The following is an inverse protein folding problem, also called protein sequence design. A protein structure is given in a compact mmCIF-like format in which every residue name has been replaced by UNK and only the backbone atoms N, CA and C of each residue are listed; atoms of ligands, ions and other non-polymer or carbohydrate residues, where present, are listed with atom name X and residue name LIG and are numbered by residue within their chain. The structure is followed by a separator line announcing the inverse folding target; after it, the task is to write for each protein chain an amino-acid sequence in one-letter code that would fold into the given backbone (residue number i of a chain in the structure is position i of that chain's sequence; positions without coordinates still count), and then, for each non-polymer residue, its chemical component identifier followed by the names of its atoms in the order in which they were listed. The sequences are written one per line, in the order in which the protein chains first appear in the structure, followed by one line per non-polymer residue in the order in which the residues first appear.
data_IF_515366319379
#
_entry.id   IF_515366319379
#
_cell.length_a   1.000
_cell.length_b   1.000
_cell.length_c   1.000
_cell.angle_alpha   90.00
_cell.angle_beta   90.00
_cell.angle_gamma   90.00
#
_symmetry.space_group_name_H-M   'P 1'
#
loop_
_entity.id
_entity.type
_entity.pdbx_description
1 polymer ?
#
# COMPACT_ATOMS: atom_id res chain seq x y z
N UNK A 1 15.67 15.46 -16.71
CA UNK A 1 16.03 15.61 -17.89
C UNK A 1 17.93 15.38 -17.58
N UNK A 2 18.47 15.67 -16.83
CA UNK A 2 19.65 15.44 -16.65
C UNK A 2 20.31 14.05 -16.22
N UNK A 3 18.98 13.59 -15.11
CA UNK A 3 19.38 12.30 -14.79
C UNK A 3 19.08 11.58 -15.71
N UNK A 4 18.08 11.49 -16.71
CA UNK A 4 17.62 10.51 -17.76
C UNK A 4 18.89 10.56 -18.71
N UNK A 5 19.63 11.78 -18.84
CA UNK A 5 21.21 11.85 -19.57
C UNK A 5 22.34 10.87 -19.11
N UNK A 6 22.39 11.23 -17.98
CA UNK A 6 23.14 10.36 -16.97
C UNK A 6 23.23 8.55 -16.71
N UNK A 7 21.70 8.60 -17.05
CA UNK A 7 21.43 7.15 -16.82
C UNK A 7 21.62 5.82 -18.48
N UNK A 8 22.10 7.51 -19.66
CA UNK A 8 22.21 7.03 -20.56
C UNK A 8 23.62 6.78 -21.31
N UNK A 9 24.02 7.80 -20.31
CA UNK A 9 25.54 8.69 -20.58
C UNK A 9 26.90 7.22 -21.00
N UNK A 10 26.72 6.45 -20.84
CA UNK A 10 27.59 5.00 -21.08
C UNK A 10 27.17 4.72 -22.76
N UNK A 11 26.14 5.01 -22.89
CA UNK A 11 25.69 4.32 -24.42
C UNK A 11 26.12 5.28 -25.23
N UNK A 12 26.61 5.63 -26.39
CA UNK A 12 26.91 6.20 -27.56
C UNK A 12 26.13 6.42 -27.73
N UNK A 13 26.05 7.91 -28.40
CA UNK A 13 25.36 9.04 -28.78
C UNK A 13 24.92 8.16 -29.95
N UNK A 14 23.87 7.36 -29.39
CA UNK A 14 22.46 6.92 -30.59
C UNK A 14 21.88 7.61 -31.37
N UNK A 15 22.18 8.21 -32.61
CA UNK A 15 21.49 8.63 -33.79
C UNK A 15 19.48 8.57 -33.53
N UNK A 16 18.87 9.74 -33.21
CA UNK A 16 17.46 9.51 -33.62
C UNK A 16 17.11 8.54 -34.71
N UNK A 17 17.84 9.11 -35.60
CA UNK A 17 17.67 8.04 -36.54
C UNK A 17 17.33 6.46 -37.51
N UNK A 18 18.68 6.47 -36.50
CA UNK A 18 18.54 5.06 -35.78
C UNK A 18 17.91 4.48 -35.23
N UNK A 19 17.23 4.85 -34.12
CA UNK A 19 16.25 4.79 -33.18
C UNK A 19 15.31 4.08 -34.33
N UNK A 20 14.42 5.66 -34.75
CA UNK A 20 13.31 5.11 -35.63
C UNK A 20 13.64 4.48 -36.73
N UNK A 21 14.68 3.76 -37.91
CA UNK A 21 14.85 3.10 -38.37
C UNK A 21 14.43 1.27 -37.62
N UNK A 22 15.34 1.12 -36.65
CA UNK A 22 14.75 0.23 -35.98
C UNK A 22 13.63 -0.33 -35.29
N UNK A 23 13.13 0.79 -35.11
CA UNK A 23 11.21 0.91 -34.72
C UNK A 23 10.21 0.06 -36.07
N UNK A 24 10.79 0.75 -37.35
CA UNK A 24 10.32 0.80 -38.13
C UNK A 24 10.26 -0.81 -38.65
N UNK A 25 11.67 -1.43 -38.32
CA UNK A 25 12.17 -2.56 -38.64
C UNK A 25 11.47 -3.84 -37.84
N UNK A 26 11.07 -3.62 -36.32
CA UNK A 26 10.75 -3.99 -35.75
C UNK A 26 8.99 -3.96 -35.59
N UNK A 27 8.33 -3.57 -35.93
CA UNK A 27 7.04 -3.23 -36.32
C UNK A 27 6.54 -4.49 -36.98
N UNK A 28 6.89 -4.80 -38.00
CA UNK A 28 5.89 -6.25 -38.21
C UNK A 28 5.98 -7.27 -37.37
N UNK A 29 6.91 -7.77 -36.70
CA UNK A 29 7.18 -8.70 -36.07
C UNK A 29 6.43 -8.85 -34.78
N UNK A 30 6.03 -7.55 -34.03
CA UNK A 30 5.46 -6.54 -33.01
C UNK A 30 4.13 -6.99 -33.80
N UNK A 31 3.97 -6.43 -34.77
CA UNK A 31 2.02 -6.70 -35.04
C UNK A 31 1.81 -7.92 -35.25
N UNK A 32 2.71 -9.05 -35.52
CA UNK A 32 2.24 -10.61 -35.49
C UNK A 32 2.12 -10.88 -34.41
N UNK A 33 3.09 -10.56 -33.12
CA UNK A 33 2.78 -10.78 -31.91
C UNK A 33 1.62 -10.42 -31.06
N UNK A 34 1.25 -8.84 -31.75
CA UNK A 34 0.26 -8.27 -31.23
C UNK A 34 -1.82 -9.33 -32.15
N UNK A 35 -1.13 -9.41 -32.90
CA UNK A 35 -2.40 -10.27 -33.26
C UNK A 35 -2.27 -11.26 -32.83
N UNK A 36 -1.20 -12.41 -32.47
CA UNK A 36 -1.63 -13.31 -31.80
C UNK A 36 -1.88 -13.50 -30.70
N UNK A 37 -1.63 -11.79 -30.05
CA UNK A 37 -2.67 -11.58 -28.36
C UNK A 37 -3.90 -11.33 -28.82
N UNK A 38 -4.05 -10.65 -29.72
CA UNK A 38 -6.03 -10.45 -30.12
C UNK A 38 -6.34 -11.75 -30.06
N UNK A 39 -6.03 -12.79 -30.93
CA UNK A 39 -6.76 -14.18 -30.85
C UNK A 39 -6.99 -14.44 -29.32
N UNK A 40 -5.84 -14.69 -28.35
CA UNK A 40 -5.14 -15.50 -27.32
C UNK A 40 -6.01 -14.41 -26.40
N UNK A 41 -6.41 -13.25 -26.27
CA UNK A 41 -7.88 -12.57 -25.72
C UNK A 41 -9.12 -12.98 -26.28
N UNK A 42 -9.32 -12.70 -27.52
CA UNK A 42 -10.63 -13.67 -27.69
C UNK A 42 -11.20 -14.71 -27.45
N UNK A 43 -10.38 -15.73 -26.60
CA UNK A 43 -10.42 -17.29 -26.56
C UNK A 43 -10.56 -17.07 -25.21
N UNK A 44 -9.86 -16.24 -24.58
CA UNK A 44 -9.90 -16.36 -22.68
C UNK A 44 -10.51 -15.24 -22.12
N UNK A 45 -11.23 -14.30 -22.89
CA UNK A 45 -11.82 -12.65 -22.01
C UNK A 45 -13.04 -12.76 -21.88
N UNK A 46 -13.33 -12.19 -20.99
CA UNK A 46 -14.73 -11.36 -20.94
C UNK A 46 -14.85 -10.12 -21.25
N UNK A 47 -13.68 -9.90 -22.13
CA UNK A 47 -13.67 -9.01 -23.17
C UNK A 47 -14.61 -8.51 -24.42
N UNK A 48 -16.12 -7.91 -23.85
CA UNK A 48 -16.90 -8.32 -24.75
C UNK A 48 -17.17 -7.49 -25.98
N UNK A 49 -16.42 -6.23 -26.12
CA UNK A 49 -15.98 -5.68 -27.48
C UNK A 49 -14.64 -5.53 -28.39
N UNK A 50 -14.96 -5.65 -29.33
CA UNK A 50 -13.81 -6.14 -30.41
C UNK A 50 -13.29 -4.68 -30.74
N UNK A 51 -13.58 -3.76 -30.18
CA UNK A 51 -12.31 -2.65 -29.70
C UNK A 51 -12.15 -2.25 -28.75
N UNK A 52 -12.54 -3.01 -27.48
CA UNK A 52 -11.49 -2.84 -26.35
C UNK A 52 -10.14 -4.13 -26.81
N UNK A 53 -10.45 -5.01 -27.44
CA UNK A 53 -9.13 -5.93 -27.63
C UNK A 53 -8.75 -5.16 -28.56
N UNK A 54 -8.58 -4.51 -29.42
CA UNK A 54 -8.22 -4.15 -30.42
C UNK A 54 -7.20 -2.65 -29.80
N UNK A 55 -7.55 -2.27 -29.09
CA UNK A 55 -6.94 -0.97 -28.37
C UNK A 55 -5.84 -1.72 -27.21
N UNK A 56 -5.98 -2.97 -26.42
CA UNK A 56 -4.61 -3.65 -26.16
C UNK A 56 -3.59 -4.10 -27.02
N UNK A 57 -4.46 -4.81 -28.05
CA UNK A 57 -3.47 -5.75 -28.98
C UNK A 57 -2.32 -4.15 -29.65
N UNK A 58 -3.07 -2.72 -29.79
CA UNK A 58 -2.41 -2.11 -30.33
C UNK A 58 -1.29 -1.49 -29.77
N UNK A 59 -1.48 -1.22 -28.04
CA UNK A 59 -1.05 -0.63 -27.12
C UNK A 59 0.42 -1.53 -26.52
N UNK A 60 -0.10 -2.76 -27.11
CA UNK A 60 1.06 -4.07 -26.25
C UNK A 60 1.85 -3.93 -27.95
N UNK A 61 1.53 -4.23 -29.24
CA UNK A 61 2.15 -4.15 -30.30
C UNK A 61 3.39 -2.60 -29.74
N UNK A 62 2.45 -1.76 -29.97
CA UNK A 62 3.83 -0.16 -29.69
C UNK A 62 4.67 -0.64 -28.47
N UNK A 63 4.40 -1.37 -27.34
CA UNK A 63 5.39 -1.76 -26.44
C UNK A 63 6.15 -1.98 -26.97
N UNK A 64 6.06 -3.56 -27.41
CA UNK A 64 7.15 -4.98 -27.81
C UNK A 64 7.90 -3.82 -29.01
N UNK A 65 7.00 -3.13 -29.58
CA UNK A 65 8.06 -2.12 -31.05
C UNK A 65 9.20 -1.98 -30.53
N UNK A 66 8.75 -0.71 -29.30
CA UNK A 66 9.95 0.10 -28.82
C UNK A 66 10.80 -1.00 -27.97
N UNK A 67 10.56 -1.35 -27.16
CA UNK A 67 11.38 -2.14 -27.08
C UNK A 67 12.52 -3.17 -27.97
N UNK A 68 11.61 -3.68 -28.62
CA UNK A 68 12.85 -4.24 -29.60
C UNK A 68 13.57 -3.47 -30.23
N UNK A 69 13.39 -1.70 -30.71
CA UNK A 69 13.88 -0.98 -31.17
C UNK A 69 15.34 -0.92 -30.26
N UNK A 70 14.84 -0.39 -28.57
CA UNK A 70 16.13 -0.11 -27.93
C UNK A 70 17.10 -1.34 -27.68
N UNK A 71 15.96 -2.84 -27.93
CA UNK A 71 17.48 -4.03 -27.92
C UNK A 71 18.49 -4.02 -29.28
N UNK A 72 17.78 -3.23 -30.27
CA UNK A 72 18.81 -3.75 -32.02
C UNK A 72 19.65 -2.31 -31.71
N UNK A 73 19.79 -1.33 -30.93
CA UNK A 73 20.32 -0.34 -30.34
C UNK A 73 21.33 -0.50 -29.71
N UNK A 74 21.73 -2.06 -28.84
CA UNK A 74 22.49 -2.57 -28.23
C UNK A 74 22.28 -1.83 -26.51
N UNK A 75 21.75 -1.51 -26.41
CA UNK A 75 20.96 -0.80 -24.94
C UNK A 75 20.91 -2.38 -24.25
N UNK A 76 21.39 -2.63 -22.92
CA UNK A 76 21.70 -4.01 -21.99
C UNK A 76 20.28 -4.05 -21.82
N UNK A 77 19.57 -5.56 -22.15
CA UNK A 77 18.37 -5.78 -21.30
C UNK A 77 18.13 -5.38 -20.10
N UNK A 78 19.26 -5.32 -19.16
CA UNK A 78 19.16 -5.39 -17.93
C UNK A 78 18.77 -3.96 -17.09
N UNK A 79 19.46 -2.48 -17.92
CA UNK A 79 19.00 -1.71 -17.96
C UNK A 79 18.19 -0.75 -18.40
N UNK A 80 17.29 -1.43 -19.82
CA UNK A 80 15.64 -1.08 -19.78
C UNK A 80 14.97 -2.05 -18.39
N UNK A 81 15.42 -3.51 -18.51
CA UNK A 81 14.70 -3.68 -17.02
C UNK A 81 14.78 -2.58 -16.11
N UNK A 82 15.68 -2.40 -15.65
CA UNK A 82 15.66 -1.50 -14.63
C UNK A 82 14.93 -0.17 -14.77
N UNK A 83 14.81 0.88 -15.73
CA UNK A 83 14.34 1.41 -15.91
C UNK A 83 13.15 1.47 -16.10
N UNK A 84 12.48 0.36 -16.88
CA UNK A 84 11.14 -0.13 -16.83
C UNK A 84 10.69 -0.41 -15.40
N UNK A 85 11.29 -1.28 -14.49
CA UNK A 85 10.98 -1.59 -13.21
C UNK A 85 10.86 -0.36 -12.30
N UNK A 86 11.30 1.05 -12.44
CA UNK A 86 11.80 2.36 -11.83
C UNK A 86 9.99 2.88 -12.10
N UNK A 87 10.02 3.15 -13.72
CA UNK A 87 8.75 3.40 -14.04
C UNK A 87 6.85 2.69 -13.51
N UNK A 88 7.73 1.60 -13.95
CA UNK A 88 6.42 0.83 -13.44
C UNK A 88 6.18 0.86 -11.77
N UNK A 89 6.87 0.58 -11.25
CA UNK A 89 6.92 0.65 -9.68
C UNK A 89 6.19 2.66 -9.45
N UNK A 90 6.70 3.90 -9.82
CA UNK A 90 6.39 4.80 -10.00
C UNK A 90 4.53 5.04 -10.33
N UNK A 91 4.26 4.82 -11.36
CA UNK A 91 3.18 4.63 -11.88
C UNK A 91 1.74 3.53 -11.22
N UNK A 92 2.25 2.47 -10.84
CA UNK A 92 1.71 1.55 -9.83
C UNK A 92 1.39 2.15 -8.91
N UNK A 93 2.27 2.47 -7.87
CA UNK A 93 2.46 3.69 -6.70
C UNK A 93 0.80 5.08 -6.79
N UNK A 94 1.36 5.59 -7.73
CA UNK A 94 0.83 6.46 -8.05
C UNK A 94 -1.24 6.16 -8.42
N UNK A 95 -1.17 5.42 -9.59
CA UNK A 95 -2.41 4.93 -8.84
C UNK A 95 -2.72 4.41 -7.77
N UNK A 96 -2.06 3.15 -7.63
CA UNK A 96 -2.57 2.93 -5.65
C UNK A 96 -2.80 4.05 -4.72
N UNK A 97 -2.20 5.43 -5.19
CA UNK A 97 -2.95 6.52 -3.89
C UNK A 97 -3.81 6.85 -4.25
N UNK A 98 -4.11 7.34 -5.97
CA UNK A 98 -5.24 7.54 -6.15
C UNK A 98 -6.95 6.90 -5.61
N UNK A 99 -6.62 5.61 -5.96
CA UNK A 99 -7.48 4.16 -5.85
C UNK A 99 -8.01 4.23 -4.34
N UNK A 100 -6.96 4.46 -3.21
CA UNK A 100 -6.65 4.43 -1.68
C UNK A 100 -7.49 5.66 -1.74
N UNK A 101 -7.05 6.89 -1.94
CA UNK A 101 -7.67 8.25 -1.65
C UNK A 101 -9.35 8.28 -1.92
N UNK A 102 -9.67 7.32 -3.36
CA UNK A 102 -11.01 7.17 -3.52
C UNK A 102 -11.59 6.65 -2.81
N UNK A 103 -11.28 5.52 -2.53
CA UNK A 103 -12.06 4.09 -1.52
C UNK A 103 -12.02 4.92 -0.07
N UNK A 104 -11.09 5.34 0.58
CA UNK A 104 -11.38 6.18 1.91
C UNK A 104 -12.22 6.57 1.80
N UNK A 105 -11.89 7.55 1.05
CA UNK A 105 -13.60 9.31 0.76
C UNK A 105 -14.65 8.59 0.53
N UNK A 106 -15.03 7.42 -0.27
CA UNK A 106 -16.18 6.71 -0.42
C UNK A 106 -16.62 6.21 1.04
N UNK A 107 -15.85 5.43 1.60
CA UNK A 107 -16.31 5.14 2.61
C UNK A 107 -16.29 5.89 4.38
N UNK A 108 -15.67 7.55 4.31
CA UNK A 108 -15.81 8.34 5.12
C UNK A 108 -17.40 8.81 4.74
N UNK A 109 -17.43 8.95 3.64
CA UNK A 109 -19.04 9.43 2.90
C UNK A 109 -20.07 9.00 2.93
N UNK A 110 -20.07 7.57 2.83
CA UNK A 110 -20.99 6.94 2.69
C UNK A 110 -21.57 6.51 4.91
N UNK A 111 -20.30 5.84 5.53
CA UNK A 111 -20.51 6.06 7.18
C UNK A 111 -21.30 7.74 7.14
N UNK A 112 -20.52 8.31 7.22
CA UNK A 112 -20.97 10.13 7.72
C UNK A 112 -22.28 10.18 7.00
N UNK A 113 -22.87 9.92 6.37
CA UNK A 113 -24.23 10.13 5.45
C UNK A 113 -25.30 9.08 6.21
N UNK A 114 -25.35 7.85 6.10
CA UNK A 114 -25.88 7.27 7.04
C UNK A 114 -25.90 7.32 8.37
N UNK A 115 -25.01 8.02 9.23
CA UNK A 115 -25.17 8.26 10.50
C UNK A 115 -26.11 9.50 10.70
N UNK A 116 -26.11 10.86 9.18
CA UNK A 116 -26.58 12.35 9.68
C UNK A 116 -27.78 11.97 9.05
N UNK A 117 -28.49 10.99 8.62
CA UNK A 117 -30.09 11.07 8.05
C UNK A 117 -30.93 11.31 8.87
N UNK A 118 -31.81 12.42 8.76
CA UNK A 118 -32.91 12.58 9.53
C UNK A 118 -34.16 11.49 9.06
N UNK A 119 -34.35 10.90 10.28
CA UNK A 119 -35.50 9.78 10.29
C UNK A 119 -36.77 9.63 10.82
N UNK A 120 -37.21 10.57 11.55
CA UNK A 120 -37.85 10.37 12.24
C UNK A 120 -39.21 11.91 11.60
N UNK A 121 -39.25 11.95 10.32
CA UNK A 121 -40.39 12.90 9.60
C UNK A 121 -41.25 12.15 9.19
N UNK A 122 -42.29 13.02 9.57
CA UNK A 122 -44.04 12.23 9.86
C UNK A 122 -44.56 12.50 7.94
N UNK A 123 -43.67 13.55 7.20
CA UNK A 123 -43.88 13.99 5.91
C UNK A 123 -42.84 12.51 4.97
N UNK A 124 -42.09 11.74 5.34
CA UNK A 124 -41.58 11.31 4.85
C UNK A 124 -41.45 9.60 4.81
N UNK A 125 -42.57 8.70 5.27
CA UNK A 125 -42.45 7.83 6.30
C UNK A 125 -41.84 6.61 5.19
N UNK A 126 -42.23 6.56 3.91
CA UNK A 126 -41.40 5.89 3.06
C UNK A 126 -40.51 5.71 3.11
N UNK A 127 -39.37 6.63 3.52
CA UNK A 127 -37.78 6.95 3.93
C UNK A 127 -37.20 6.08 5.10
N UNK A 128 -35.90 5.37 5.01
CA UNK A 128 -35.75 5.03 6.44
C UNK A 128 -34.55 6.71 6.75
N UNK A 129 -34.37 7.50 5.80
CA UNK A 129 -34.33 8.99 5.85
C UNK A 129 -33.47 9.79 5.14
N UNK A 130 -33.20 10.93 5.25
CA UNK A 130 -32.95 12.08 4.11
C UNK A 130 -31.94 12.36 4.56
N UNK A 131 -31.07 13.65 3.67
CA UNK A 131 -30.00 14.24 4.22
C UNK A 131 -30.08 15.49 2.95
N UNK A 132 -30.06 16.78 3.59
CA UNK A 132 -29.79 18.36 3.02
C UNK A 132 -27.98 18.03 2.79
N UNK A 133 -27.72 18.58 1.59
CA UNK A 133 -26.54 19.30 1.56
C UNK A 133 -26.32 19.90 0.42
N UNK A 134 -24.98 20.58 0.61
CA UNK A 134 -24.75 21.97 0.00
C UNK A 134 -23.34 21.96 -0.80
N UNK A 135 -22.99 21.34 -2.11
CA UNK A 135 -21.79 21.33 -2.61
C UNK A 135 -21.99 22.10 -3.95
N UNK A 136 -20.79 22.17 -4.63
CA UNK A 136 -20.60 22.85 -5.93
C UNK A 136 -21.63 23.77 -6.60
N UNK A 137 -22.22 24.99 -5.46
CA UNK A 137 -22.68 26.07 -5.77
C UNK A 137 -25.07 25.29 -5.80
N UNK A 138 -25.19 24.37 -5.29
CA UNK A 138 -26.10 23.57 -5.16
C UNK A 138 -26.73 22.84 -4.17
N UNK A 139 -28.28 22.74 -3.83
CA UNK A 139 -28.35 22.06 -2.93
C UNK A 139 -28.60 20.31 -3.79
N UNK A 140 -28.31 19.45 -2.66
CA UNK A 140 -28.34 17.94 -2.63
C UNK A 140 -29.48 17.56 -1.57
N UNK A 141 -30.40 16.83 -2.16
CA UNK A 141 -31.30 15.89 -1.25
C UNK A 141 -31.09 14.74 -1.50
N UNK A 142 -30.50 14.10 -0.79
CA UNK A 142 -30.33 12.45 -0.75
C UNK A 142 -31.30 11.47 0.00
N UNK A 143 -31.61 10.92 -0.10
CA UNK A 143 -33.02 10.15 0.20
C UNK A 143 -32.46 8.70 0.51
N UNK A 144 -32.74 7.51 1.37
CA UNK A 144 -32.37 6.29 1.73
C UNK A 144 -34.04 5.93 1.81
N UNK A 145 -34.36 4.52 0.91
CA UNK A 145 -35.27 4.20 1.13
C UNK A 145 -35.93 2.55 2.25
N UNK A 146 -36.44 2.73 2.98
CA UNK A 146 -36.87 1.77 3.45
C UNK A 146 -37.21 0.31 2.87
N UNK A 147 -37.13 0.29 1.44
CA UNK A 147 -37.18 -0.80 1.09
C UNK A 147 -36.83 -0.88 -0.29
N UNK A 148 -36.65 -1.89 -1.07
CA UNK A 148 -36.53 -1.24 -2.72
C UNK A 148 -37.34 -0.30 -3.40
N UNK A 149 -36.78 0.01 -4.17
CA UNK A 149 -37.76 1.03 -5.17
C UNK A 149 -38.91 0.75 -5.81
N UNK A 150 -39.73 1.03 -6.41
CA UNK A 150 -40.44 0.79 -7.16
C UNK A 150 -40.50 0.09 -8.26
N UNK A 151 -39.61 0.75 -9.26
CA UNK A 151 -38.83 0.38 -10.14
C UNK A 151 -37.34 0.38 -10.12
N UNK A 152 -36.61 -0.21 -10.37
CA UNK A 152 -34.89 0.16 -10.39
C UNK A 152 -34.64 0.53 -11.72
N UNK A 153 -33.51 1.15 -11.28
CA UNK A 153 -32.99 1.96 -12.31
C UNK A 153 -31.71 1.27 -13.36
N UNK A 154 -32.03 1.90 -14.17
CA UNK A 154 -31.48 0.73 -15.40
C UNK A 154 -29.96 0.71 -14.66
N UNK A 155 -29.30 1.92 -14.59
CA UNK A 155 -27.87 1.81 -13.94
C UNK A 155 -28.13 1.93 -12.68
N UNK A 156 -27.20 1.26 -11.33
CA UNK A 156 -26.78 1.13 -10.41
C UNK A 156 -25.18 1.30 -10.37
N UNK A 157 -24.88 2.50 -9.58
CA UNK A 157 -23.32 2.30 -9.03
C UNK A 157 -22.92 1.68 -8.43
N UNK A 158 -21.92 0.83 -8.50
CA UNK A 158 -21.46 0.31 -7.81
C UNK A 158 -19.78 0.56 -7.29
N UNK A 159 -19.98 0.63 -5.49
CA UNK A 159 -18.82 1.24 -5.18
C UNK A 159 -17.52 0.07 -4.82
N UNK A 160 -17.09 -0.67 -5.57
CA UNK A 160 -16.85 -1.72 -5.36
C UNK A 160 -14.93 -1.08 -6.20
N UNK A 161 -14.90 -1.08 -7.18
CA UNK A 161 -13.45 -1.19 -7.88
C UNK A 161 -12.80 -0.14 -7.40
N UNK A 162 -13.06 0.73 -6.40
CA UNK A 162 -11.92 1.74 -5.43
C UNK A 162 -11.14 0.81 -4.27
N UNK A 163 -11.78 -0.16 -4.05
CA UNK A 163 -11.40 -1.29 -3.02
C UNK A 163 -10.52 -2.18 -4.11
N UNK A 164 -11.10 -2.69 -5.30
CA UNK A 164 -10.50 -3.60 -5.66
C UNK A 164 -9.52 -3.60 -6.66
N UNK A 165 -9.30 -2.11 -6.86
CA UNK A 165 -8.33 -1.65 -7.92
C UNK A 165 -7.02 -1.41 -6.79
N UNK A 166 -7.85 -0.80 -5.34
CA UNK A 166 -6.66 -0.58 -3.98
C UNK A 166 -5.78 -1.77 -3.59
N UNK A 167 -6.57 -3.16 -3.87
CA UNK A 167 -5.79 -4.04 -3.30
C UNK A 167 -4.80 -4.91 -4.67
N UNK A 168 -5.16 -4.73 -5.77
CA UNK A 168 -4.75 -5.09 -7.02
C UNK A 168 -3.43 -4.22 -7.00
N UNK A 169 -3.36 -2.74 -6.99
CA UNK A 169 -2.47 -1.90 -7.26
C UNK A 169 -1.47 -2.23 -5.96
N UNK A 170 -1.82 -2.90 -4.83
CA UNK A 170 -1.17 -2.53 -3.72
C UNK A 170 -0.59 -4.10 -3.41
N UNK A 171 -0.95 -4.77 -4.22
CA UNK A 171 -0.73 -6.54 -4.26
C UNK A 171 0.82 -5.87 -5.09
N UNK A 172 0.48 -5.49 -6.21
CA UNK A 172 1.45 -5.67 -7.33
C UNK A 172 2.52 -4.83 -6.65
N UNK A 173 2.38 -3.61 -5.80
CA UNK A 173 3.09 -2.91 -5.54
C UNK A 173 4.15 -3.83 -4.18
N UNK A 174 3.65 -4.92 -3.27
CA UNK A 174 4.26 -5.93 -3.01
C UNK A 174 5.28 -6.65 -3.10
N UNK A 175 4.72 -7.15 -4.79
CA UNK A 175 5.41 -7.85 -5.53
C UNK A 175 6.77 -7.03 -5.92
N UNK A 176 6.69 -6.50 -6.74
CA UNK A 176 7.79 -5.40 -7.00
C UNK A 176 9.07 -5.07 -6.24
N UNK A 177 8.16 -4.38 -4.71
CA UNK A 177 9.54 -3.45 -4.17
C UNK A 177 9.88 -4.90 -3.11
N UNK A 178 9.01 -5.98 -2.81
CA UNK A 178 9.01 -6.67 -1.72
C UNK A 178 9.85 -8.57 -1.98
N UNK A 179 8.56 -8.94 -3.23
CA UNK A 179 9.09 -10.39 -3.30
C UNK A 179 10.09 -10.46 -4.31
N UNK A 180 9.96 -9.75 -5.64
CA UNK A 180 10.92 -9.60 -6.79
C UNK A 180 12.81 -9.40 -5.57
N UNK A 181 12.69 -8.13 -4.79
CA UNK A 181 13.62 -8.09 -3.81
C UNK A 181 13.77 -8.72 -2.09
N UNK A 182 13.31 -10.07 -2.06
CA UNK A 182 13.00 -10.50 -1.17
C UNK A 182 14.42 -10.74 -0.41
N UNK A 183 15.35 -10.84 -0.79
CA UNK A 183 17.11 -10.91 0.23
C UNK A 183 17.06 -9.55 0.83
N UNK A 184 17.08 -8.28 -0.02
CA UNK A 184 17.13 -6.99 0.68
C UNK A 184 16.16 -6.10 1.23
N UNK A 185 15.06 -6.42 1.09
CA UNK A 185 13.60 -5.73 0.87
C UNK A 185 13.10 -6.35 2.49
N UNK A 186 12.79 -8.27 2.34
CA UNK A 186 11.62 -8.52 3.49
C UNK A 186 12.70 -9.04 4.60
N UNK A 187 14.36 -9.58 4.56
CA UNK A 187 15.18 -10.14 5.69
C UNK A 187 15.51 -9.23 6.44
N UNK A 188 15.48 -9.10 7.42
CA UNK A 188 16.30 -8.06 8.53
C UNK A 188 16.83 -8.74 9.41
N UNK A 189 17.73 -8.38 9.76
CA UNK A 189 18.99 -9.36 10.95
C UNK A 189 18.21 -9.52 12.49
N UNK A 190 16.97 -10.20 12.52
CA UNK A 190 15.89 -10.43 13.28
C UNK A 190 16.75 -12.05 13.15
N UNK A 191 16.13 -12.11 14.90
CA UNK A 191 16.95 -13.68 15.23
C UNK A 191 16.60 -15.51 14.51
N UNK A 192 15.80 -14.71 13.30
CA UNK A 192 15.09 -15.65 12.52
C UNK A 192 15.57 -15.57 11.04
N UNK A 193 16.49 -16.71 11.46
CA UNK A 193 16.93 -16.70 9.34
C UNK A 193 15.97 -17.19 8.83
N UNK A 194 15.46 -16.64 7.69
CA UNK A 194 14.48 -17.08 6.50
C UNK A 194 15.17 -16.84 5.04
N UNK A 195 15.21 -17.88 4.11
CA UNK A 195 15.42 -17.89 2.91
C UNK A 195 14.37 -16.90 2.08
N UNK A 196 14.34 -16.51 1.13
CA UNK A 196 13.22 -15.15 0.68
C UNK A 196 12.23 -16.52 0.20
N UNK A 197 12.57 -17.10 -0.38
CA UNK A 197 11.34 -17.83 -0.91
C UNK A 197 10.27 -18.44 0.60
N UNK A 198 10.85 -18.76 1.19
CA UNK A 198 10.53 -18.72 2.90
C UNK A 198 9.36 -17.26 3.10
N UNK A 199 9.87 -16.30 3.58
CA UNK A 199 9.51 -14.92 3.44
C UNK A 199 8.36 -14.40 2.84
N UNK A 200 8.64 -14.79 1.48
CA UNK A 200 7.30 -14.67 0.15
C UNK A 200 6.30 -15.42 0.77
N UNK A 201 6.48 -17.11 1.14
CA UNK A 201 5.40 -18.22 1.20
C UNK A 201 4.59 -17.64 2.48
N UNK A 202 5.31 -17.47 3.69
CA UNK A 202 5.17 -16.54 4.71
C UNK A 202 3.65 -15.54 4.83
N UNK A 203 4.85 -14.57 3.80
CA UNK A 203 3.72 -13.62 3.72
C UNK A 203 1.87 -13.77 2.95
N UNK A 204 2.24 -14.77 1.82
CA UNK A 204 1.06 -15.38 1.42
C UNK A 204 0.24 -15.96 2.13
N UNK A 205 0.50 -16.90 2.87
CA UNK A 205 0.08 -17.53 3.62
C UNK A 205 -0.64 -16.73 4.85
N UNK A 206 -0.13 -15.78 5.28
CA UNK A 206 -0.39 -14.39 6.25
C UNK A 206 -1.79 -13.51 5.84
N UNK A 207 -1.49 -13.25 4.15
CA UNK A 207 -2.28 -12.51 3.91
C UNK A 207 -3.91 -13.23 3.72
N UNK A 208 -3.68 -14.58 3.33
CA UNK A 208 -4.94 -15.22 3.25
C UNK A 208 -5.39 -16.02 4.45
N UNK A 209 -4.74 -16.01 5.17
CA UNK A 209 -5.06 -16.89 6.47
C UNK A 209 -5.66 -15.78 7.52
N UNK A 210 -5.02 -14.67 7.50
CA UNK A 210 -6.16 -13.66 8.50
C UNK A 210 -7.03 -13.28 8.10
N UNK A 211 -7.37 -13.12 6.31
CA UNK A 211 -9.00 -12.95 6.62
C UNK A 211 -9.24 -13.99 6.57
N UNK A 212 -9.09 -15.45 6.29
CA UNK A 212 -10.23 -16.65 6.83
C UNK A 212 -10.39 -16.71 8.58
N UNK A 213 -9.44 -16.32 9.28
CA UNK A 213 -9.92 -16.21 10.60
C UNK A 213 -10.40 -15.37 10.93
N UNK A 214 -10.17 -13.98 10.47
CA UNK A 214 -11.17 -12.74 10.85
C UNK A 214 -12.55 -13.47 10.60
N UNK A 215 -12.70 -13.85 9.67
CA UNK A 215 -13.95 -14.02 8.93
C UNK A 215 -15.13 -14.86 9.36
N UNK A 216 -14.32 -16.05 10.12
CA UNK A 216 -14.52 -17.23 10.84
C UNK A 216 -14.73 -16.88 12.46
N UNK A 217 -13.99 -15.99 12.93
CA UNK A 217 -14.21 -15.02 14.23
C UNK A 217 -15.46 -14.55 14.25
N UNK A 218 -15.87 -13.31 13.03
CA UNK A 218 -16.49 -12.92 13.07
C UNK A 218 -18.22 -13.24 12.61
N UNK A 219 -18.00 -14.23 12.38
CA UNK A 219 -19.48 -15.21 11.71
C UNK A 219 -20.15 -16.31 12.95
N UNK A 220 -18.91 -17.19 13.48
CA UNK A 220 -18.98 -18.28 14.28
C UNK A 220 -18.31 -18.24 15.93
N UNK A 221 -17.64 -17.39 16.18
CA UNK A 221 -17.12 -17.42 16.96
C UNK A 221 -17.67 -16.03 18.12
N UNK A 222 -17.73 -14.99 17.44
CA UNK A 222 -18.17 -13.63 18.28
C UNK A 222 -18.67 -12.70 17.75
N UNK A 223 -19.72 -13.69 16.82
CA UNK A 223 -21.22 -12.98 16.28
C UNK A 223 -21.78 -11.75 17.32
N UNK A 224 -22.10 -12.63 18.59
CA UNK A 224 -23.11 -11.62 19.43
C UNK A 224 -22.37 -11.34 20.07
N UNK A 225 -21.25 -10.82 20.51
CA UNK A 225 -20.31 -9.92 21.18
C UNK A 225 -19.22 -8.83 20.42
N UNK A 226 -19.98 -7.75 20.35
CA UNK A 226 -18.56 -6.77 19.74
C UNK A 226 -17.28 -6.34 20.08
N UNK A 227 -18.08 -6.10 21.47
CA UNK A 227 -16.58 -5.64 22.60
C UNK A 227 -15.75 -6.82 22.79
N UNK A 228 -16.19 -7.92 22.67
CA UNK A 228 -14.93 -9.26 22.74
C UNK A 228 -14.47 -9.33 21.30
N UNK A 229 -15.05 -9.22 20.25
CA UNK A 229 -14.36 -9.03 19.00
C UNK A 229 -13.68 -8.03 18.65
N UNK A 230 -13.66 -6.70 19.45
CA UNK A 230 -13.04 -5.58 19.22
C UNK A 230 -11.40 -5.82 19.89
N UNK A 231 -11.79 -6.37 21.04
CA UNK A 231 -10.42 -6.92 22.25
C UNK A 231 -9.79 -8.04 21.59
N UNK A 232 -10.20 -9.12 20.98
CA UNK A 232 -9.52 -10.16 19.81
C UNK A 232 -8.87 -9.26 19.47
N UNK A 233 -9.67 -8.85 18.49
CA UNK A 233 -9.00 -8.06 16.97
C UNK A 233 -7.74 -7.00 17.47
N UNK A 234 -7.67 -6.73 18.47
CA UNK A 234 -6.73 -5.73 19.05
C UNK A 234 -5.12 -6.39 19.33
N UNK A 235 -6.08 -7.68 19.96
CA UNK A 235 -5.24 -8.78 20.71
C UNK A 235 -4.05 -9.66 19.89
N UNK A 236 -4.87 -9.87 18.77
CA UNK A 236 -4.39 -10.26 17.48
C UNK A 236 -3.55 -9.66 16.81
N UNK A 237 -3.81 -8.32 16.34
CA UNK A 237 -3.05 -6.95 15.57
C UNK A 237 -1.85 -6.46 16.39
N UNK A 238 -1.90 -6.81 17.78
CA UNK A 238 -0.73 -6.39 18.56
C UNK A 238 0.33 -7.74 18.64
N UNK A 239 -0.35 -8.67 18.46
CA UNK A 239 0.40 -10.16 18.49
C UNK A 239 1.17 -10.72 16.74
N UNK A 240 0.17 -10.39 15.97
CA UNK A 240 0.90 -10.36 14.35
C UNK A 240 1.85 -9.16 14.57
N UNK A 241 1.65 -7.69 14.82
CA UNK A 241 2.68 -6.70 14.48
C UNK A 241 3.86 -7.32 15.44
N UNK A 242 3.83 -7.36 16.88
CA UNK A 242 5.18 -8.06 17.21
C UNK A 242 6.15 -9.12 16.18
N UNK A 243 5.21 -10.49 15.83
CA UNK A 243 5.26 -11.82 15.21
C UNK A 243 5.93 -11.16 13.82
N UNK A 244 5.55 -10.35 13.15
CA UNK A 244 6.52 -9.99 12.17
C UNK A 244 7.05 -9.15 11.99
N UNK A 245 7.51 -8.15 13.29
CA UNK A 245 8.93 -7.41 12.83
C UNK A 245 9.96 -8.54 14.24
N UNK A 246 9.56 -10.09 13.89
CA UNK A 246 10.89 -11.05 14.80
C UNK A 246 11.06 -11.62 13.74
N UNK A 247 10.32 -11.30 12.36
CA UNK A 247 10.99 -12.72 10.84
C UNK A 247 11.04 -11.85 10.06
N UNK A 248 10.64 -10.48 9.76
CA UNK A 248 11.01 -9.54 8.95
C UNK A 248 11.87 -8.44 9.22
N UNK A 249 12.59 -7.79 8.10
CA UNK A 249 13.37 -6.31 8.43
C UNK A 249 11.93 -5.52 9.03
N UNK A 250 12.43 -4.60 9.52
CA UNK A 250 11.44 -3.93 10.67
C UNK A 250 10.47 -2.98 9.60
N UNK A 251 10.76 -2.87 8.06
CA UNK A 251 10.21 -1.96 7.26
C UNK A 251 9.10 -2.76 6.73
N UNK A 252 9.98 -4.08 6.66
CA UNK A 252 8.81 -4.84 5.92
C UNK A 252 7.65 -5.16 6.25
N UNK A 253 8.03 -5.58 8.47
CA UNK A 253 7.30 -5.87 8.84
C UNK A 253 5.73 -5.17 9.08
N UNK A 254 6.20 -3.52 8.84
CA UNK A 254 5.45 -2.46 8.95
C UNK A 254 4.25 -2.85 7.68
N UNK A 255 4.79 -2.64 6.53
CA UNK A 255 4.15 -2.94 5.52
C UNK A 255 3.04 -4.35 5.22
N UNK A 256 3.58 -5.11 5.81
CA UNK A 256 3.19 -6.83 5.90
C UNK A 256 2.33 -6.60 7.11
N UNK A 257 2.09 -5.92 7.88
CA UNK A 257 0.70 -5.56 8.93
C UNK A 257 0.06 -4.66 7.92
N UNK A 258 0.34 -3.65 7.32
CA UNK A 258 -0.81 -2.98 6.55
C UNK A 258 -1.32 -3.68 4.90
N UNK A 259 -0.37 -4.50 4.42
CA UNK A 259 -1.18 -5.35 3.37
C UNK A 259 -2.03 -6.25 4.39
N UNK A 260 -1.68 -7.22 5.23
CA UNK A 260 -2.98 -8.00 5.74
C UNK A 260 -3.84 -7.50 6.50
N UNK A 261 -3.94 -6.44 6.97
CA UNK A 261 -5.60 -5.08 6.89
C UNK A 261 -6.09 -4.77 5.69
N UNK A 262 -5.43 -4.69 4.69
CA UNK A 262 -5.54 -4.26 3.69
C UNK A 262 -6.62 -5.26 2.60
N UNK A 263 -5.88 -6.42 2.72
CA UNK A 263 -6.31 -7.48 2.01
C UNK A 263 -7.72 -7.86 2.92
N UNK A 264 -7.98 -7.99 4.56
CA UNK A 264 -8.95 -8.08 5.19
C UNK A 264 -10.07 -7.17 4.36
N UNK A 265 -9.61 -5.70 4.28
CA UNK A 265 -10.86 -5.10 4.24
C UNK A 265 -11.14 -5.12 2.80
N UNK A 266 -10.65 -5.20 2.01
CA UNK A 266 -10.61 -5.36 0.13
C UNK A 266 -11.51 -7.30 0.42
N UNK A 267 -11.42 -8.13 0.91
CA UNK A 267 -11.96 -9.29 0.88
C UNK A 267 -13.45 -9.20 1.60
N UNK A 268 -13.27 -8.20 2.69
CA UNK A 268 -14.61 -7.98 3.20
C UNK A 268 -15.61 -7.51 1.75
N UNK A 269 -15.11 -6.48 1.25
CA UNK A 269 -16.00 -5.61 0.36
C UNK A 269 -16.15 -6.84 -0.70
N UNK A 270 -15.42 -7.64 -1.52
CA UNK A 270 -15.51 -8.56 -2.39
C UNK A 270 -16.57 -9.96 -1.88
N UNK A 271 -16.23 -10.56 -0.18
CA UNK A 271 -16.71 -11.16 -0.05
C UNK A 271 -18.01 -11.36 0.51
N UNK A 272 -18.42 -10.51 1.29
CA UNK A 272 -19.36 -10.19 1.89
C UNK A 272 -19.88 -9.22 1.92
N UNK A 273 -19.71 -7.86 1.64
CA UNK A 273 -20.51 -6.95 1.28
C UNK A 273 -21.19 -6.57 -0.35
N UNK A 274 -20.42 -7.14 -1.66
CA UNK A 274 -20.78 -7.07 -2.76
C UNK A 274 -22.13 -8.11 -2.82
N UNK A 275 -21.88 -9.33 -2.47
CA UNK A 275 -22.50 -10.22 -2.13
C UNK A 275 -23.82 -9.50 -1.80
N UNK A 276 -23.76 -9.66 -0.41
CA UNK A 276 -25.37 -8.87 0.40
C UNK A 276 -25.67 -7.75 -0.73
N UNK A 277 -25.23 -6.96 -1.42
CA UNK A 277 -26.00 -6.00 -2.20
C UNK A 277 -26.30 -6.25 -3.35
N UNK A 278 -25.51 -7.65 -4.04
CA UNK A 278 -26.38 -8.38 -5.55
C UNK A 278 -27.54 -9.14 -4.65
N UNK A 279 -27.84 -10.11 -3.98
CA UNK A 279 -29.33 -10.31 -2.97
C UNK A 279 -30.16 -9.35 -2.93
N UNK A 280 -29.68 -8.07 -1.88
CA UNK A 280 -30.72 -6.83 -2.37
C UNK A 280 -31.17 -6.71 -3.61
N UNK A 281 -30.16 -6.66 -4.43
CA UNK A 281 -30.63 -5.95 -6.03
C UNK A 281 -31.50 -7.08 -6.55
N UNK A 282 -31.52 -8.67 -6.69
CA UNK A 282 -32.28 -9.50 -7.49
C UNK A 282 -33.18 -9.75 -6.75
N UNK A 283 -33.28 -9.71 -4.93
CA UNK A 283 -34.78 -9.98 -4.66
C UNK A 283 -35.92 -8.86 -5.08
N UNK A 284 -34.98 -7.70 -5.21
CA UNK A 284 -35.73 -6.25 -5.79
C UNK A 284 -36.45 -6.65 -7.15
N UNK A 285 -35.46 -6.74 -8.04
CA UNK A 285 -36.25 -7.87 -9.44
C UNK A 285 -37.23 -8.71 -9.57
N UNK A 286 -36.91 -9.45 -8.04
CA UNK A 286 -37.74 -11.01 -8.12
C UNK A 286 -38.71 -10.51 -7.83
N UNK A 287 -38.96 -9.08 -6.98
CA UNK A 287 -40.25 -8.84 -5.86
C UNK A 287 -39.88 -9.94 -5.03
N UNK A 288 -38.85 -10.19 -4.43
CA UNK A 288 -38.98 -10.88 -2.84
C UNK A 288 -38.68 -10.18 -1.84
N UNK A 289 -38.50 -10.61 -0.76
CA UNK A 289 -37.93 -10.01 0.28
C UNK A 289 -36.58 -10.31 0.57
N UNK A 290 -35.82 -9.35 0.76
CA UNK A 290 -34.06 -9.29 0.67
C UNK A 290 -33.78 -10.17 2.34
N UNK A 291 -32.84 -11.23 2.31
CA UNK A 291 -32.16 -11.31 3.49
C UNK A 291 -31.50 -10.22 4.75
N UNK A 292 -32.44 -9.75 5.37
CA UNK A 292 -31.79 -8.51 6.03
C UNK A 292 -30.24 -9.10 6.78
N UNK A 293 -30.51 -10.18 7.04
CA UNK A 293 -29.01 -11.06 8.24
C UNK A 293 -27.50 -10.91 7.37
N UNK A 294 -27.70 -10.93 6.03
CA UNK A 294 -26.69 -10.28 4.82
C UNK A 294 -26.56 -9.09 5.22
N UNK A 295 -27.49 -8.04 4.87
CA UNK A 295 -26.91 -6.75 4.68
C UNK A 295 -27.01 -6.29 6.24
N UNK A 296 -27.07 -6.89 6.88
CA UNK A 296 -26.78 -6.58 8.71
C UNK A 296 -25.04 -6.65 8.44
N UNK A 297 -24.65 -8.22 8.20
CA UNK A 297 -23.38 -8.37 8.30
C UNK A 297 -22.41 -7.34 7.50
N UNK A 298 -22.89 -7.24 6.02
CA UNK A 298 -22.43 -6.07 5.17
C UNK A 298 -22.42 -5.22 5.97
N UNK A 299 -23.24 -4.68 6.34
CA UNK A 299 -23.06 -3.14 6.97
C UNK A 299 -21.55 -3.38 8.51
N UNK A 300 -21.58 -4.33 9.22
CA UNK A 300 -20.60 -4.74 10.50
C UNK A 300 -19.46 -4.48 9.56
N UNK A 301 -19.45 -5.38 8.26
CA UNK A 301 -18.26 -5.27 7.87
C UNK A 301 -17.64 -3.53 7.33
N UNK A 302 -18.56 -3.16 6.96
CA UNK A 302 -17.76 -2.04 6.06
C UNK A 302 -17.75 -1.01 7.19
N UNK A 303 -18.17 -0.59 8.41
CA UNK A 303 -17.94 -0.63 10.01
C UNK A 303 -16.35 -0.71 10.68
N UNK A 304 -16.25 -1.79 10.61
CA UNK A 304 -14.75 -2.82 10.26
C UNK A 304 -13.73 -2.03 9.43
N UNK A 305 -14.18 -2.19 8.83
CA UNK A 305 -13.11 -1.24 7.22
C UNK A 305 -12.85 -0.35 7.72
N UNK A 306 -14.23 0.90 8.42
CA UNK A 306 -13.52 2.05 8.24
C UNK A 306 -13.27 2.68 9.44
N UNK A 307 -12.95 1.66 10.43
CA UNK A 307 -12.13 1.46 11.61
C UNK A 307 -10.56 1.52 11.16
N UNK A 308 -10.26 0.31 10.38
CA UNK A 308 -9.35 -0.11 9.96
C UNK A 308 -8.37 1.21 9.07
N UNK A 309 -9.02 2.03 8.67
CA UNK A 309 -8.84 2.86 7.88
C UNK A 309 -7.64 3.97 8.08
N UNK A 310 -7.62 4.25 9.48
CA UNK A 310 -6.47 5.17 10.02
C UNK A 310 -5.08 4.25 10.02
N UNK A 311 -5.52 3.32 10.95
CA UNK A 311 -3.99 2.32 11.05
C UNK A 311 -3.82 1.96 9.61
N UNK A 312 -4.11 1.54 8.55
CA UNK A 312 -3.42 1.25 6.88
C UNK A 312 -3.02 2.31 6.59
N UNK A 313 -3.68 3.95 6.72
CA UNK A 313 -3.03 5.18 6.37
C UNK A 313 -1.58 5.21 6.93
N UNK A 314 -1.53 5.34 8.48
CA UNK A 314 -0.41 5.51 9.20
C UNK A 314 0.92 4.55 8.40
N UNK A 315 0.57 3.30 8.02
CA UNK A 315 1.16 2.21 7.86
C UNK A 315 1.73 2.46 6.28
N UNK A 316 1.02 2.95 5.58
CA UNK A 316 1.34 3.43 4.13
C UNK A 316 2.27 4.46 4.06
N UNK A 317 2.46 5.69 4.98
CA UNK A 317 3.00 6.66 5.40
C UNK A 317 4.42 5.97 6.11
N UNK A 318 4.47 5.00 6.53
CA UNK A 318 5.03 4.72 7.89
C UNK A 318 6.75 4.84 7.32
N UNK A 319 6.56 4.21 5.64
CA UNK A 319 8.37 3.87 5.16
C UNK A 319 8.77 5.72 5.00
N UNK A 320 7.95 6.35 4.98
CA UNK A 320 8.60 7.82 5.27
C UNK A 320 9.28 8.40 6.80
N UNK A 321 9.30 8.01 7.67
CA UNK A 321 9.62 7.84 8.96
C UNK A 321 10.07 6.69 9.78
N UNK A 322 11.37 6.67 9.41
CA UNK A 322 12.42 5.50 9.73
C UNK A 322 12.32 5.34 11.33
N UNK A 323 12.20 6.68 11.93
CA UNK A 323 12.01 6.66 13.53
C UNK A 323 11.10 5.46 14.22
N UNK A 324 10.29 5.54 13.48
CA UNK A 324 8.87 4.55 13.67
C UNK A 324 9.63 3.09 13.72
N UNK A 325 9.72 2.66 12.48
CA UNK A 325 9.80 1.17 12.56
C UNK A 325 11.47 0.51 12.58
N UNK A 326 12.44 1.47 12.64
CA UNK A 326 13.98 1.32 13.15
C UNK A 326 14.57 1.41 14.73
N UNK A 327 12.84 1.82 15.73
CA UNK A 327 13.20 1.78 17.05
C UNK A 327 12.86 0.33 17.71
N UNK A 328 14.04 0.22 18.69
CA UNK A 328 14.10 -1.47 19.09
C UNK A 328 12.76 -1.80 19.72
N UNK A 329 11.89 -1.15 20.29
CA UNK A 329 10.40 -1.64 20.18
C UNK A 329 9.24 -1.20 19.17
N UNK A 330 9.49 -1.15 17.72
CA UNK A 330 9.05 -1.08 16.82
C UNK A 330 7.73 -1.39 16.63
N UNK A 331 7.31 -2.92 16.90
CA UNK A 331 6.07 -3.11 17.22
C UNK A 331 5.12 -2.48 18.20
N UNK A 332 5.55 -1.94 19.16
CA UNK A 332 4.72 -1.66 19.82
C UNK A 332 4.18 -0.09 19.49
N UNK A 333 5.18 0.71 18.78
CA UNK A 333 5.02 2.07 18.24
C UNK A 333 3.71 1.94 17.18
N UNK A 334 3.80 0.83 16.57
CA UNK A 334 2.84 0.35 15.44
C UNK A 334 1.47 0.11 15.82
N UNK A 335 1.58 -0.36 17.38
CA UNK A 335 0.02 -0.91 18.11
C UNK A 335 0.19 0.27 18.65
N UNK A 336 0.59 0.92 19.04
CA UNK A 336 -0.08 2.16 19.42
C UNK A 336 -0.59 3.64 18.86
N UNK A 337 0.41 3.76 17.73
CA UNK A 337 0.05 4.70 17.17
C UNK A 337 -1.20 4.40 15.98
N UNK A 338 -1.85 2.74 16.19
CA UNK A 338 -3.06 2.35 15.44
C UNK A 338 -3.83 2.53 16.19
N UNK A 339 -4.01 2.28 17.39
CA UNK A 339 -4.89 2.30 18.58
C UNK A 339 -5.48 3.60 18.67
N UNK A 340 -4.88 4.47 18.84
CA UNK A 340 -4.63 6.38 18.83
C UNK A 340 -5.54 6.68 17.57
N UNK A 341 -4.70 6.29 15.90
CA UNK A 341 -5.79 6.18 15.13
C UNK A 341 -7.30 5.71 15.19
N UNK A 342 -7.55 4.28 15.86
CA UNK A 342 -8.48 3.93 16.06
C UNK A 342 -9.78 4.77 16.99
N UNK A 343 -8.88 5.62 17.93
CA UNK A 343 -9.86 5.94 19.26
C UNK A 343 -10.26 7.04 17.98
N UNK A 344 -9.26 7.98 17.33
CA UNK A 344 -9.42 9.27 16.57
C UNK A 344 -10.88 8.81 15.51
N UNK A 345 -10.80 7.76 14.96
CA UNK A 345 -11.63 7.24 14.01
C UNK A 345 -13.39 7.40 14.89
N UNK A 346 -12.84 6.08 15.80
CA UNK A 346 -14.44 6.36 16.58
C UNK A 346 -15.05 7.52 17.37
N UNK A 347 -14.13 8.62 17.92
CA UNK A 347 -14.67 9.84 18.08
C UNK A 347 -15.51 10.74 17.00
N UNK A 348 -14.75 10.36 15.63
CA UNK A 348 -15.97 10.88 14.65
C UNK A 348 -17.09 10.27 14.19
N UNK A 349 -16.60 8.75 14.62
CA UNK A 349 -18.01 7.90 14.36
C UNK A 349 -19.37 8.28 15.15
N UNK A 350 -19.22 8.67 16.53
CA UNK A 350 -19.90 8.77 17.64
C UNK A 350 -20.18 10.48 17.32
N UNK A 351 -19.70 11.48 16.59
CA UNK A 351 -19.72 12.95 16.56
C UNK A 351 -20.64 12.55 15.36
N UNK A 352 -20.61 11.65 14.33
CA UNK A 352 -21.55 11.86 13.23
C UNK A 352 -23.04 11.20 13.88
N UNK A 353 -22.85 10.14 14.57
CA UNK A 353 -24.20 10.16 15.33
C UNK A 353 -24.59 11.41 16.57
N UNK A 354 -24.37 11.81 16.44
CA UNK A 354 -24.64 13.26 17.61
C UNK A 354 -24.50 12.90 18.54
N UNK A 355 -23.39 11.54 19.23
CA UNK A 355 -22.85 11.54 20.53
C UNK A 355 -21.56 12.24 21.08
N UNK A 356 -21.82 12.93 21.90
CA UNK A 356 -20.35 14.06 21.66
C UNK A 356 -19.50 13.28 23.19
N UNK A 357 -18.51 12.13 22.84
CA UNK A 357 -17.47 12.11 23.83
C UNK A 357 -16.78 12.72 23.91
N UNK A 358 -16.51 13.94 23.94
CA UNK A 358 -15.12 14.94 24.24
C UNK A 358 -14.20 14.60 24.85
N UNK A 359 -13.64 13.21 25.82
CA UNK A 359 -12.33 12.62 26.59
C UNK A 359 -11.62 12.35 25.56
N UNK A 360 -12.06 11.52 24.39
CA UNK A 360 -11.46 10.37 23.81
C UNK A 360 -10.78 10.88 22.52
N UNK A 361 -10.84 12.22 21.88
CA UNK A 361 -9.89 12.54 21.46
C UNK A 361 -8.70 13.66 21.61
N UNK A 362 -8.84 13.89 22.94
CA UNK A 362 -7.70 14.67 23.87
C UNK A 362 -6.93 13.03 24.21
N UNK A 363 -7.75 11.73 24.84
CA UNK A 363 -7.22 10.73 25.24
C UNK A 363 -6.03 10.28 23.84
N UNK A 364 -6.68 10.13 22.38
CA UNK A 364 -5.86 10.24 21.68
C UNK A 364 -4.51 10.80 21.62
N UNK A 365 -4.47 11.92 21.84
CA UNK A 365 -3.47 13.03 21.41
C UNK A 365 -2.68 12.55 22.38
N UNK A 366 -2.90 12.17 23.89
CA UNK A 366 -2.24 12.16 25.68
C UNK A 366 -1.24 10.52 24.79
N UNK A 367 -1.59 9.78 24.36
CA UNK A 367 -0.99 8.70 24.06
C UNK A 367 -0.17 8.71 23.02
N UNK A 368 -0.13 10.03 21.64
CA UNK A 368 0.55 10.07 21.07
C UNK A 368 1.92 10.76 21.96
N UNK A 369 1.20 12.08 22.55
CA UNK A 369 2.29 12.55 23.63
C UNK A 369 3.31 11.66 24.43
N UNK A 370 2.45 10.69 24.73
CA UNK A 370 3.54 9.98 25.24
C UNK A 370 4.47 8.85 25.00
N UNK A 371 3.93 8.45 23.69
CA UNK A 371 4.29 7.79 22.76
C UNK A 371 6.09 8.32 22.59
N UNK A 372 5.28 9.81 21.67
CA UNK A 372 6.85 10.59 21.53
C UNK A 372 7.83 10.91 22.77
N UNK A 373 7.33 11.18 24.01
CA UNK A 373 7.86 11.16 24.87
C UNK A 373 8.94 9.88 25.17
N UNK A 374 8.26 8.61 25.21
CA UNK A 374 9.20 7.59 25.59
C UNK A 374 9.92 7.19 24.49
N UNK A 375 9.80 7.50 22.86
CA UNK A 375 10.90 7.19 21.68
C UNK A 375 11.49 7.98 21.86
N UNK A 376 11.63 9.20 22.60
CA UNK A 376 13.06 10.27 22.69
C UNK A 376 13.47 9.82 23.84
N UNK A 377 13.21 9.17 25.03
CA UNK A 377 13.56 8.70 25.81
C UNK A 377 14.65 7.38 25.65
N UNK A 378 14.31 6.47 24.96
CA UNK A 378 14.90 5.12 24.21
C UNK A 378 15.95 5.54 23.32
N UNK A 379 15.85 6.52 22.40
CA UNK A 379 16.95 7.30 21.85
C UNK A 379 18.44 7.92 22.45
N UNK A 380 18.24 8.24 23.84
CA UNK A 380 18.47 8.67 25.14
C UNK A 380 19.30 7.57 25.90
N UNK A 381 18.88 6.16 25.95
CA UNK A 381 19.56 5.41 26.59
C UNK A 381 20.63 4.36 25.83
N UNK A 382 19.94 4.83 24.02
CA UNK A 382 20.77 4.02 23.68
C UNK A 382 22.20 5.05 23.20
N UNK A 383 22.19 6.45 23.31
CA UNK A 383 23.53 6.64 23.33
C UNK A 383 24.19 7.33 24.21
N UNK A 384 23.47 6.90 25.88
CA UNK A 384 24.18 6.34 27.25
C UNK A 384 24.92 5.78 27.66
N UNK A 385 24.26 4.44 26.68
CA UNK A 385 24.70 2.92 26.76
C UNK A 385 25.94 2.83 25.94
N UNK A 386 26.17 3.38 24.49
CA UNK A 386 27.33 4.21 23.53
C UNK A 386 28.31 4.47 24.61
N UNK A 387 27.87 5.52 25.46
CA UNK A 387 28.77 6.56 26.07
C UNK A 387 29.15 5.69 27.59
N UNK A 388 28.89 4.58 28.03
CA UNK A 388 29.26 3.71 28.99
C UNK A 388 30.09 2.59 28.25
N UNK A 389 29.94 2.40 27.18
CA UNK A 389 31.11 1.93 26.30
C UNK A 389 32.55 2.77 25.88
N UNK A 390 32.94 2.26 27.32
CA UNK A 390 34.63 2.88 26.78
C UNK A 390 34.80 2.84 25.56
N UNK A 391 34.99 4.29 24.79
CA UNK A 391 35.33 4.61 23.59
C UNK A 391 36.73 3.74 23.31
N UNK A 392 36.61 2.41 22.81
CA UNK A 392 37.37 1.95 21.82
C UNK A 392 37.30 2.84 20.76
N UNK A 393 37.96 3.41 20.41
CA UNK A 393 38.34 4.51 19.05
C UNK A 393 38.21 2.85 17.69
N UNK A 394 37.11 3.02 17.26
CA UNK A 394 36.98 2.09 16.44
C UNK A 394 37.62 2.78 15.12
N UNK A 395 38.70 1.76 15.12
CA UNK A 395 39.84 2.79 14.16
C UNK A 395 38.87 2.84 12.64
N UNK A 396 39.71 3.87 11.54
CA UNK A 396 38.90 4.31 10.60
C UNK A 396 38.65 2.96 9.43
N UNK A 397 39.87 2.25 9.48
CA UNK A 397 39.88 1.11 9.01
C UNK A 397 38.64 0.03 8.94
N UNK A 398 38.44 -0.21 10.10
CA UNK A 398 37.48 -0.95 10.98
C UNK A 398 35.91 -0.46 10.44
N UNK A 399 35.47 0.67 10.15
CA UNK A 399 34.49 1.55 9.53
C UNK A 399 34.55 1.44 8.26
N UNK A 400 35.36 1.49 7.50
CA UNK A 400 35.59 1.56 6.58
C UNK A 400 35.87 0.17 5.56
N UNK A 401 35.73 -0.83 6.48
CA UNK A 401 35.42 -2.28 5.95
C UNK A 401 33.88 -2.70 6.23
N UNK A 402 33.41 -2.24 6.82
CA UNK A 402 31.60 -2.59 7.26
C UNK A 402 31.13 -1.39 6.12
N UNK A 403 31.51 -0.54 6.19
CA UNK A 403 31.34 0.14 4.53
C UNK A 403 31.09 -0.75 3.30
N UNK A 404 32.77 -1.07 2.98
CA UNK A 404 33.08 -1.59 1.82
C UNK A 404 32.34 -3.22 1.85
N UNK A 405 31.73 -3.96 2.81
CA UNK A 405 31.04 -4.66 3.19
C UNK A 405 29.78 -4.73 2.92
N UNK A 406 29.17 -3.66 3.58
CA UNK A 406 27.75 -3.35 3.32
C UNK A 406 27.11 -2.57 1.94
N UNK A 407 27.94 -1.34 2.03
CA UNK A 407 27.33 -0.84 1.04
C UNK A 407 28.33 -0.14 -0.22
N UNK A 408 29.94 -0.89 -0.40
CA UNK A 408 30.21 -1.22 -1.72
C UNK A 408 30.47 -1.83 -2.38
N UNK A 409 29.60 -3.12 -2.37
CA UNK A 409 29.16 -3.62 -2.92
C UNK A 409 27.92 -3.10 -4.51
N UNK A 410 27.41 -2.02 -4.00
CA UNK A 410 26.73 -1.18 -4.65
C UNK A 410 27.51 0.33 -5.06
N UNK A 411 28.20 0.58 -4.20
CA UNK A 411 28.68 1.89 -4.22
C UNK A 411 29.95 1.94 -3.91
N UNK A 412 30.92 1.05 -5.17
CA UNK A 412 31.98 1.23 -5.35
C UNK A 412 32.35 1.55 -6.60
N UNK A 413 33.29 2.28 -6.79
CA UNK A 413 33.49 2.69 -8.33
C UNK A 413 33.72 1.60 -9.63
N UNK A 414 33.44 0.54 -9.13
CA UNK A 414 33.34 -0.69 -9.44
C UNK A 414 32.37 -1.75 -9.18
N UNK A 415 31.31 -1.61 -8.64
CA UNK A 415 30.19 -2.42 -8.27
C UNK A 415 30.20 -4.04 -8.44
N UNK A 416 30.07 -4.41 -7.74
CA UNK A 416 30.54 -5.56 -7.84
C UNK A 416 28.95 -6.43 -7.75
N UNK A 417 28.03 -6.22 -7.13
CA UNK A 417 26.63 -6.45 -7.31
C UNK A 417 25.58 -6.31 -8.79
N UNK A 418 25.32 -7.85 -9.21
CA UNK A 418 25.34 -8.58 -10.01
C UNK A 418 23.48 -7.03 -10.32
N UNK A 419 24.25 -6.95 -11.64
CA UNK A 419 22.53 -5.71 -12.23
C UNK A 419 23.42 -4.18 -12.12
N UNK A 420 24.09 -3.42 -11.35
CA UNK A 420 24.79 -2.25 -10.71
C UNK A 420 26.15 -2.01 -11.55
N UNK A 421 26.43 -1.70 -12.70
CA UNK A 421 27.39 -1.47 -13.52
C UNK A 421 27.88 0.13 -13.05
N UNK A 422 27.55 0.84 -12.22
CA UNK A 422 28.02 2.14 -11.55
C UNK A 422 27.36 2.52 -10.46
N UNK A 423 27.75 3.24 -9.56
CA UNK A 423 27.88 3.58 -7.94
C UNK A 423 26.22 4.25 -8.42
N UNK A 424 25.31 3.79 -7.58
CA UNK A 424 23.95 4.56 -7.85
C UNK A 424 24.42 5.93 -7.53
N UNK A 425 23.45 6.91 -8.05
CA UNK A 425 23.70 8.20 -8.02
C UNK A 425 25.00 9.06 -8.32
N UNK A 426 26.05 7.86 -8.75
CA UNK A 426 27.71 8.65 -8.49
C UNK A 426 27.96 8.44 -7.52
N UNK A 427 27.30 8.28 -6.19
CA UNK A 427 27.57 7.98 -4.93
C UNK A 427 28.90 7.01 -4.59
N UNK A 428 30.49 7.04 -4.52
CA UNK A 428 31.25 6.38 -4.31
C UNK A 428 31.59 6.41 -2.72
N UNK A 429 31.72 4.90 -2.23
CA UNK A 429 32.27 4.67 -0.77
C UNK A 429 33.81 4.12 -0.22
N UNK A 430 34.79 4.11 -1.82
CA UNK A 430 35.84 3.34 -1.82
C UNK A 430 36.94 4.15 -1.12
N UNK A 431 37.27 5.18 -0.76
CA UNK A 431 38.04 5.90 0.14
C UNK A 431 37.45 6.69 1.62
N UNK A 432 37.96 6.98 2.06
CA UNK A 432 38.02 7.96 3.09
C UNK A 432 37.87 9.45 2.50
N UNK A 433 38.09 10.24 1.83
CA UNK A 433 38.03 11.31 0.97
C UNK A 433 36.20 11.09 0.52
N UNK A 434 36.03 9.87 -0.41
CA UNK A 434 34.82 10.08 -0.99
C UNK A 434 33.20 9.89 -0.03
N UNK A 435 34.07 9.00 1.36
CA UNK A 435 33.13 9.44 2.81
C UNK A 435 32.70 10.85 3.09
N UNK A 436 34.17 11.55 3.26
CA UNK A 436 33.64 12.78 3.43
C UNK A 436 32.66 13.82 2.04
N UNK A 437 33.06 13.58 1.44
CA UNK A 437 32.05 14.26 0.17
C UNK A 437 30.42 14.24 0.85
N UNK A 438 30.27 12.84 1.45
CA UNK A 438 28.90 12.86 1.91
C UNK A 438 28.09 14.26 2.46
N UNK A 439 28.97 14.72 3.52
CA UNK A 439 28.95 15.94 4.47
C UNK A 439 28.89 17.28 4.02
N UNK A 440 29.63 17.51 2.59
CA UNK A 440 29.63 18.49 1.96
C UNK A 440 28.83 18.63 0.85
N UNK A 441 27.99 17.49 0.23
CA UNK A 441 27.30 17.68 -1.24
C UNK A 441 25.89 18.10 -0.57
N UNK A 442 25.01 18.01 1.08
CA UNK A 442 24.50 18.36 1.24
C UNK A 442 23.99 19.34 2.77
N UNK A 443 25.14 20.30 2.75
CA UNK A 443 25.13 21.33 4.03
C UNK A 443 24.09 21.89 4.71
N UNK A 444 23.31 21.63 4.38
CA UNK A 444 21.68 22.73 4.67
C UNK A 444 20.59 21.32 5.32
N UNK A 445 20.71 20.66 5.33
CA UNK A 445 20.07 19.31 6.64
C UNK A 445 20.62 18.85 7.34
N UNK A 446 20.42 19.24 8.81
CA UNK A 446 21.23 18.35 9.66
C UNK A 446 20.53 17.29 9.65
N UNK A 447 21.48 16.16 8.86
CA UNK A 447 21.23 14.95 9.14
C UNK A 447 21.85 14.16 10.27
N UNK A 448 20.84 13.37 11.06
CA UNK A 448 20.90 12.73 11.86
C UNK A 448 21.41 11.33 11.40
N UNK A 449 22.93 10.68 11.80
CA UNK A 449 23.63 9.86 11.00
C UNK A 449 22.61 8.68 10.93
N UNK A 450 21.38 8.57 11.30
CA UNK A 450 20.34 7.76 10.66
C UNK A 450 19.78 7.72 9.93
N UNK A 451 19.86 8.46 8.85
CA UNK A 451 19.43 8.57 7.42
C UNK A 451 21.02 7.92 6.50
N UNK A 452 22.01 7.99 6.61
CA UNK A 452 23.07 6.98 6.12
C UNK A 452 22.88 5.75 5.68
N UNK A 453 22.41 5.42 6.81
CA UNK A 453 22.25 3.84 6.70
C UNK A 453 21.11 2.82 5.55
N UNK A 454 20.63 3.56 5.07
CA UNK A 454 19.31 2.75 4.48
C UNK A 454 19.55 3.70 2.59
N UNK A 455 20.55 3.41 2.24
CA UNK A 455 20.46 2.96 0.82
C UNK A 455 20.09 1.44 0.59
#
# INVERSE_FOLDING_TARGET
MELFLKIVAPVQSYDFQTFFHNLLLSLPASALLGLLLFFILGAFSSLKSKEQRLYIVIATTIVIAFTAAFYNLGVPTETLFAVYSEWLHLIVRWVHIIVGVAWIGTSFYFNWLDSRLERDDPDFKHLDGYLWSVHSGGFYRIEKLKGPPKKLPKVLHWFKWEAYATWISGFVLLILVYYLNASSMMLGASGIILTPFQAILISIFLLIGSWLLYDYLCKNVLKDNEQTLIATGVLLFVLLSYFLTQIYGSRAAYIHVGAIIGTIMAANVFRVIIPAQRNLVSSAENKQKPNLNLSLEAKNRSIHNNYFTLPVLFIMISSHFSFTYGAVNNWLILAVISIAGILTRHYFNLRNKKQYKFWILPSAGLIMFFLMTLSSLSIFEKKDANASLSLELVSFNEVQNIIKYRCGTCHAKYPTFEGIEAAPKGVVYDTAQDLSLIHISEPTRPISISYAVFC
#
